data_IF_592754924574
#
_entry.id   IF_592754924574
#
_cell.length_a   1.000
_cell.length_b   1.000
_cell.length_c   1.000
_cell.angle_alpha   90.00
_cell.angle_beta   90.00
_cell.angle_gamma   90.00
#
_symmetry.space_group_name_H-M   'P 1'
#
loop_
_entity.id
_entity.type
_entity.pdbx_description
1 polymer ?
#
# COMPACT_ATOMS: atom_id res chain seq x y z
N UNK A 1 1.29 -6.55 -8.41
CA UNK A 1 1.63 -6.59 -7.30
C UNK A 1 2.69 -5.66 -6.55
N UNK A 2 2.84 -4.25 -6.90
CA UNK A 2 3.62 -3.28 -6.53
C UNK A 2 2.05 -2.40 -5.60
N UNK A 3 1.17 -2.70 -5.92
CA UNK A 3 -0.28 -2.39 -5.72
C UNK A 3 -0.78 -2.79 -4.54
N UNK A 4 0.02 -4.09 -3.90
CA UNK A 4 -0.35 -4.75 -3.12
C UNK A 4 0.60 -4.84 -1.62
N UNK A 5 1.45 -4.09 -1.98
CA UNK A 5 2.95 -3.79 -1.28
C UNK A 5 1.98 -2.54 -1.04
N UNK A 6 2.25 -1.19 -1.73
CA UNK A 6 1.87 -0.58 -1.21
C UNK A 6 0.07 -0.12 -0.19
N UNK A 7 -0.65 -1.18 -0.18
CA UNK A 7 -1.95 -1.58 0.60
C UNK A 7 -0.74 -2.08 1.81
N UNK A 8 -0.24 -2.66 1.61
CA UNK A 8 0.40 -3.71 2.77
C UNK A 8 1.39 -2.61 3.34
N UNK A 9 2.08 -1.36 2.91
CA UNK A 9 2.91 -0.63 4.14
C UNK A 9 1.82 0.45 4.54
N UNK A 10 0.94 0.44 3.58
CA UNK A 10 -0.51 1.87 4.45
C UNK A 10 -1.13 0.95 5.67
N UNK A 11 -0.95 -0.46 5.32
CA UNK A 11 -1.43 -0.89 6.48
C UNK A 11 -0.71 -1.46 7.61
N UNK A 12 0.13 -1.79 7.56
CA UNK A 12 1.54 -1.27 8.45
C UNK A 12 1.65 -0.28 9.25
N UNK A 13 1.85 0.76 8.66
CA UNK A 13 2.06 2.01 8.53
C UNK A 13 0.74 2.54 10.13
N UNK A 14 -0.31 2.04 9.32
CA UNK A 14 -1.31 2.71 9.97
C UNK A 14 -1.70 1.84 10.91
N UNK A 15 -1.02 0.83 11.26
CA UNK A 15 -1.23 -0.15 12.72
C UNK A 15 -0.25 0.23 13.73
N UNK A 16 1.07 0.95 12.88
CA UNK A 16 2.07 1.44 14.01
C UNK A 16 1.91 2.39 14.61
N UNK A 17 1.47 3.49 13.53
CA UNK A 17 1.13 5.04 14.10
C UNK A 17 -0.30 5.16 15.11
N UNK A 18 -1.43 4.49 14.48
CA UNK A 18 -2.88 4.77 14.69
C UNK A 18 -3.41 3.61 15.54
N UNK A 19 -3.03 2.30 16.17
CA UNK A 19 -3.45 0.95 16.10
C UNK A 19 -5.00 0.84 16.90
N UNK A 20 -5.17 2.16 17.68
CA UNK A 20 -6.60 2.18 18.03
C UNK A 20 -7.43 2.49 16.92
N UNK A 21 -7.03 3.11 16.11
CA UNK A 21 -8.00 3.12 14.40
C UNK A 21 -8.00 1.93 13.87
N UNK A 22 -7.24 1.30 13.51
CA UNK A 22 -6.66 -0.17 12.95
C UNK A 22 -7.43 -1.16 13.51
N UNK A 23 -7.13 -1.60 14.94
CA UNK A 23 -7.85 -2.22 15.73
C UNK A 23 -9.46 -2.79 15.26
N UNK A 24 -9.68 -1.66 15.10
CA UNK A 24 -11.49 -1.37 14.67
C UNK A 24 -11.35 -0.59 12.91
N UNK A 25 -10.25 -1.31 12.20
CA UNK A 25 -10.02 -1.40 10.94
C UNK A 25 -11.62 -1.32 9.88
N UNK A 26 -12.39 -2.76 10.12
CA UNK A 26 -13.56 -2.71 9.86
C UNK A 26 -14.77 -1.60 9.63
N UNK A 27 -14.83 -1.37 11.03
CA UNK A 27 -15.65 -0.52 10.94
C UNK A 27 -15.18 1.12 10.68
N UNK A 28 -13.76 1.27 10.24
CA UNK A 28 -13.38 2.96 10.34
C UNK A 28 -13.19 2.75 8.47
N UNK A 29 -13.24 1.83 7.92
CA UNK A 29 -12.47 1.59 6.62
C UNK A 29 -13.18 0.63 5.47
N UNK A 30 -14.65 -0.11 6.30
CA UNK A 30 -15.23 -0.35 5.63
C UNK A 30 -16.04 0.53 3.81
N UNK A 31 -15.76 0.11 3.05
CA UNK A 31 -16.33 0.40 1.75
C UNK A 31 -15.85 1.91 1.38
N UNK A 32 -14.50 2.35 2.13
CA UNK A 32 -14.19 3.65 2.18
C UNK A 32 -12.73 3.83 1.00
N UNK A 33 -11.83 2.42 0.84
CA UNK A 33 -10.91 2.26 0.55
C UNK A 33 -9.81 2.48 0.69
N UNK A 34 -8.54 2.53 0.17
CA UNK A 34 -6.98 2.87 0.34
C UNK A 34 -7.15 4.38 0.64
N UNK A 35 -7.36 5.01 -0.09
CA UNK A 35 -7.56 6.60 0.10
C UNK A 35 -7.74 7.07 1.47
N UNK A 36 -8.67 6.97 1.96
CA UNK A 36 -9.43 7.08 3.26
C UNK A 36 -8.25 6.59 4.35
N UNK A 37 -7.85 5.63 4.23
CA UNK A 37 -6.61 4.93 5.23
C UNK A 37 -5.46 5.80 5.23
N UNK A 38 -5.31 6.34 3.85
CA UNK A 38 -3.94 7.63 3.89
C UNK A 38 -4.37 9.12 4.44
N UNK A 39 -5.88 9.32 4.05
CA UNK A 39 -5.85 10.69 4.59
C UNK A 39 -5.74 10.68 6.34
N UNK A 40 -6.52 9.17 7.11
CA UNK A 40 -6.64 9.73 8.43
C UNK A 40 -4.61 9.20 8.90
N UNK A 41 -3.91 9.00 8.31
CA UNK A 41 -2.44 9.05 8.65
C UNK A 41 -1.96 10.23 8.24
N UNK A 42 -2.17 10.85 7.12
CA UNK A 42 -1.85 12.05 7.23
C UNK A 42 -2.48 13.06 7.69
N UNK A 43 -4.15 13.16 8.50
CA UNK A 43 -4.56 14.42 8.85
C UNK A 43 -4.03 14.56 10.49
N UNK A 44 -3.52 13.12 10.95
CA UNK A 44 -3.32 12.48 12.53
C UNK A 44 -2.07 12.77 12.64
N UNK A 45 -0.94 12.46 11.45
CA UNK A 45 0.43 11.73 12.63
C UNK A 45 1.13 12.70 11.21
N UNK A 46 1.00 13.27 10.08
CA UNK A 46 1.87 14.18 9.44
C UNK A 46 1.89 15.55 9.81
N UNK A 47 3.09 16.41 9.59
CA UNK A 47 3.30 17.98 10.04
C UNK A 47 3.33 18.40 8.23
N UNK A 48 2.65 19.44 7.69
CA UNK A 48 2.55 19.82 6.98
C UNK A 48 2.58 19.20 5.45
N UNK A 49 2.36 17.50 5.94
CA UNK A 49 2.36 16.56 4.51
C UNK A 49 1.26 16.66 3.40
N UNK A 50 0.84 17.35 2.26
CA UNK A 50 -0.16 17.62 1.71
C UNK A 50 0.13 16.63 0.62
N UNK A 51 -1.11 15.30 0.90
CA UNK A 51 -1.23 14.75 -0.47
C UNK A 51 -1.98 15.78 -2.28
N UNK A 52 -1.44 16.21 -2.80
CA UNK A 52 -1.76 16.80 -3.45
C UNK A 52 -2.84 15.83 -4.67
N UNK A 53 -4.06 15.99 -4.61
CA UNK A 53 -4.77 15.53 -5.78
C UNK A 53 -4.13 15.73 -7.17
N UNK A 54 -4.52 14.79 -7.95
CA UNK A 54 -4.25 15.77 -9.73
C UNK A 54 -2.82 15.79 -9.57
N UNK A 55 -1.60 15.52 -9.21
CA UNK A 55 -0.50 15.30 -9.12
C UNK A 55 0.41 14.13 -8.70
N UNK A 56 1.52 14.18 -9.75
CA UNK A 56 2.22 12.55 -9.28
C UNK A 56 2.84 12.71 -8.06
N UNK A 57 2.76 12.24 -6.99
CA UNK A 57 2.62 10.52 -7.36
C UNK A 57 0.81 9.71 -7.03
N UNK A 58 -0.06 10.65 -6.65
CA UNK A 58 -1.66 10.14 -6.68
C UNK A 58 -2.16 9.95 -7.88
N UNK A 59 -1.78 10.37 -8.73
CA UNK A 59 -2.43 10.01 -10.25
C UNK A 59 -2.19 9.06 -10.99
N UNK A 60 -0.84 8.33 -10.13
CA UNK A 60 -0.43 6.99 -11.19
C UNK A 60 -0.72 5.88 -9.78
N UNK A 61 -0.92 6.29 -8.08
CA UNK A 61 -1.73 5.28 -7.42
C UNK A 61 -3.12 5.23 -8.19
N UNK A 62 -3.91 6.41 -8.10
CA UNK A 62 -5.26 6.08 -8.40
C UNK A 62 -5.38 5.73 -9.65
N UNK A 63 -4.60 5.57 -10.94
CA UNK A 63 -4.63 4.70 -12.27
C UNK A 63 -4.52 3.31 -11.97
N UNK A 64 -3.88 2.91 -10.80
CA UNK A 64 -3.42 0.83 -10.50
C UNK A 64 -4.99 1.19 -9.28
N UNK A 65 -5.97 1.53 -9.09
CA UNK A 65 -7.14 1.08 -8.53
C UNK A 65 -8.27 0.30 -8.98
N UNK A 66 -7.96 0.51 -10.11
CA UNK A 66 -8.48 -0.39 -10.66
C UNK A 66 -8.24 -2.13 -11.01
N UNK A 67 -7.33 -2.18 -11.33
CA UNK A 67 -5.91 -2.73 -11.47
C UNK A 67 -5.81 -3.86 -9.68
N UNK A 68 -5.80 -3.28 -8.73
CA UNK A 68 -6.03 -3.77 -7.78
C UNK A 68 -7.34 -4.45 -7.17
N UNK A 69 -8.04 -3.35 -7.41
CA UNK A 69 -9.74 -3.71 -7.37
C UNK A 69 -10.05 -5.03 -7.90
N UNK A 70 -9.44 -5.48 -9.08
CA UNK A 70 -9.49 -6.18 -9.84
C UNK A 70 -8.44 -7.71 -9.61
N UNK A 71 -7.33 -7.35 -8.51
CA UNK A 71 -6.58 -8.57 -8.03
C UNK A 71 -7.58 -9.39 -6.65
N UNK A 72 -7.71 -7.86 -6.11
CA UNK A 72 -8.57 -8.52 -4.63
C UNK A 72 -10.19 -8.75 -4.74
N UNK A 73 -10.77 -8.70 -5.44
CA UNK A 73 -11.91 -8.83 -5.73
C UNK A 73 -12.80 -9.38 -7.16
N UNK A 74 -11.59 -10.21 -7.44
CA UNK A 74 -11.99 -11.27 -8.39
C UNK A 74 -13.04 -11.83 -7.71
N UNK A 75 -14.07 -12.21 -8.19
CA UNK A 75 -15.04 -13.29 -8.52
C UNK A 75 -14.53 -14.22 -8.95
N UNK A 76 -14.29 -15.03 -8.64
CA UNK A 76 -14.32 -16.77 -8.72
C UNK A 76 -15.63 -16.79 -9.18
N UNK A 77 -16.04 -16.29 -10.89
CA UNK A 77 -17.17 -16.80 -11.44
C UNK A 77 -16.93 -18.17 -11.51
N UNK A 78 -18.01 -18.61 -10.65
CA UNK A 78 -18.29 -20.56 -10.65
C UNK A 78 -18.61 -20.25 -12.29
N UNK A 79 -17.86 -20.77 -13.06
CA UNK A 79 -18.01 -20.85 -14.70
C UNK A 79 -18.67 -22.25 -14.96
N UNK A 80 -20.48 -21.75 -14.66
CA UNK A 80 -21.20 -23.00 -14.99
C UNK A 80 -21.04 -22.84 -16.86
N UNK A 81 -20.32 -24.40 -16.78
CA UNK A 81 -20.10 -24.29 -18.77
C UNK A 81 -21.15 -24.11 -19.81
N UNK A 82 -21.67 -22.76 -19.87
CA UNK A 82 -22.40 -22.58 -20.66
C UNK A 82 -21.40 -22.06 -21.81
N UNK A 83 -20.96 -23.20 -23.32
CA UNK A 83 -20.40 -23.19 -24.39
C UNK A 83 -21.42 -21.06 -24.71
N UNK A 84 -20.68 -20.62 -24.72
CA UNK A 84 -21.14 -19.61 -25.75
C UNK A 84 -20.64 -19.63 -26.73
N UNK A 85 -20.82 -20.23 -27.98
CA UNK A 85 -20.58 -20.05 -29.58
C UNK A 85 -21.31 -18.81 -29.55
N UNK A 86 -20.14 -17.65 -29.06
CA UNK A 86 -20.47 -16.10 -30.21
C UNK A 86 -19.20 -15.81 -30.96
N UNK A 87 -19.22 -15.52 -31.83
CA UNK A 87 -17.88 -15.22 -33.40
C UNK A 87 -17.55 -14.39 -33.22
N UNK A 88 -17.71 -13.71 -31.55
CA UNK A 88 -16.65 -12.30 -31.23
C UNK A 88 -16.81 -12.86 -29.92
N UNK A 89 -15.78 -14.01 -29.51
CA UNK A 89 -16.15 -14.33 -28.07
C UNK A 89 -15.73 -13.55 -27.27
N UNK A 90 -16.28 -13.35 -25.53
CA UNK A 90 -16.11 -12.21 -24.42
C UNK A 90 -15.03 -11.77 -24.78
N UNK A 91 -14.89 -10.80 -25.32
CA UNK A 91 -13.69 -9.93 -25.40
C UNK A 91 -12.62 -10.01 -23.89
N UNK A 92 -11.86 -10.50 -24.67
CA UNK A 92 -10.85 -11.25 -23.14
C UNK A 92 -10.20 -9.68 -22.12
N UNK A 93 -10.35 -9.97 -20.75
CA UNK A 93 -9.81 -9.54 -20.12
C UNK A 93 -8.19 -8.79 -19.96
N UNK A 94 -7.77 -8.95 -20.93
CA UNK A 94 -6.05 -8.93 -21.62
C UNK A 94 -5.84 -7.52 -22.13
N UNK A 95 -6.24 -7.00 -23.09
CA UNK A 95 -5.69 -5.80 -23.87
C UNK A 95 -5.08 -4.92 -22.89
N UNK A 96 -6.07 -4.20 -22.00
CA UNK A 96 -5.07 -3.14 -20.74
C UNK A 96 -4.02 -3.78 -20.01
N UNK A 97 -4.68 -5.03 -19.64
CA UNK A 97 -3.75 -5.54 -18.91
C UNK A 97 -2.68 -6.11 -19.16
N UNK A 98 -2.30 -7.34 -20.08
CA UNK A 98 -1.11 -7.48 -20.78
C UNK A 98 -0.41 -6.32 -21.30
N UNK A 99 -0.86 -5.01 -21.62
CA UNK A 99 -0.35 -3.81 -22.64
C UNK A 99 0.39 -3.56 -21.54
N UNK A 100 -0.01 -3.22 -20.11
CA UNK A 100 0.37 -2.55 -19.27
C UNK A 100 1.37 -3.46 -18.20
N UNK A 101 1.39 -4.77 -18.03
CA UNK A 101 2.48 -5.38 -17.49
C UNK A 101 3.86 -5.47 -18.62
N UNK A 102 2.83 -6.04 -19.88
CA UNK A 102 4.34 -6.31 -21.08
C UNK A 102 5.41 -4.67 -21.13
N UNK A 103 4.83 -3.37 -21.22
CA UNK A 103 5.52 -2.44 -20.78
C UNK A 103 6.59 -2.43 -19.50
N UNK A 104 7.69 -2.74 -19.24
CA UNK A 104 8.67 -2.78 -18.50
C UNK A 104 8.99 -1.71 -17.68
N UNK A 105 9.10 -0.42 -19.03
CA UNK A 105 8.88 1.11 -18.24
C UNK A 105 8.04 1.63 -18.06
N UNK A 106 6.70 1.48 -18.20
CA UNK A 106 5.39 1.64 -17.74
C UNK A 106 5.30 1.48 -16.03
N UNK A 107 5.80 -0.22 -16.19
CA UNK A 107 5.91 -0.48 -14.62
C UNK A 107 6.55 -0.26 -13.78
N UNK A 108 8.19 0.07 -13.71
CA UNK A 108 9.12 1.14 -13.22
C UNK A 108 8.67 2.37 -12.98
N UNK A 109 8.19 3.01 -13.55
CA UNK A 109 7.90 4.17 -13.61
C UNK A 109 6.25 4.35 -12.15
N UNK A 110 5.49 3.31 -12.52
CA UNK A 110 4.52 3.11 -11.41
C UNK A 110 5.37 2.65 -10.09
N UNK A 111 6.22 1.73 -10.28
CA UNK A 111 6.76 1.55 -9.18
C UNK A 111 7.51 2.38 -8.29
N UNK A 112 8.05 3.02 -8.86
CA UNK A 112 9.34 4.48 -7.99
C UNK A 112 8.24 5.45 -8.07
N UNK A 113 6.97 5.47 -8.31
CA UNK A 113 5.88 6.70 -7.96
C UNK A 113 5.75 5.76 -6.81
N UNK A 114 5.14 5.14 -6.35
CA UNK A 114 4.59 4.24 -5.53
C UNK A 114 5.93 4.35 -4.18
N UNK A 115 6.93 3.78 -4.76
CA UNK A 115 8.26 4.03 -3.76
C UNK A 115 8.40 5.22 -3.10
N UNK A 116 8.60 6.71 -3.95
CA UNK A 116 8.31 7.61 -3.94
C UNK A 116 7.25 8.34 -2.46
N UNK A 117 6.27 7.67 -3.07
CA UNK A 117 4.74 8.91 -2.34
C UNK A 117 5.17 7.69 -1.03
N UNK A 118 5.45 6.58 -1.21
CA UNK A 118 5.65 5.55 0.87
C UNK A 118 6.87 6.62 1.49
N UNK A 119 8.22 6.55 0.84
CA UNK A 119 9.07 7.67 1.56
C UNK A 119 8.50 9.18 1.73
N UNK A 120 7.61 9.50 0.81
CA UNK A 120 7.45 10.72 1.19
C UNK A 120 6.67 10.95 2.67
N UNK A 121 5.43 10.37 2.47
CA UNK A 121 4.69 9.71 3.79
C UNK A 121 5.21 9.44 4.90
N UNK A 122 6.65 8.56 5.23
CA UNK A 122 7.43 8.58 6.00
C UNK A 122 8.34 9.56 6.59
N UNK A 123 8.69 10.26 5.76
CA UNK A 123 10.00 11.10 6.60
C UNK A 123 8.62 12.26 6.71
N UNK A 124 7.48 12.19 6.03
CA UNK A 124 6.65 13.15 6.89
C UNK A 124 6.24 12.89 8.15
N UNK A 125 6.33 11.71 9.09
CA UNK A 125 6.05 11.21 10.20
C UNK A 125 6.50 11.75 11.46
N UNK A 126 6.50 12.76 12.30
CA UNK A 126 7.59 13.22 13.13
C UNK A 126 8.01 12.01 14.22
N UNK A 127 9.10 11.95 14.53
CA UNK A 127 9.97 10.96 15.58
C UNK A 127 9.68 9.39 14.70
N UNK A 128 9.72 9.67 13.69
CA UNK A 128 10.13 8.22 12.66
C UNK A 128 11.51 7.84 12.89
N UNK A 129 12.09 6.73 13.07
CA UNK A 129 12.88 6.06 13.71
C UNK A 129 14.49 6.37 12.65
N UNK A 130 14.50 6.63 11.61
CA UNK A 130 15.66 6.53 10.52
C UNK A 130 15.64 5.17 10.35
N UNK A 131 16.10 4.99 8.81
CA UNK A 131 16.26 4.15 8.12
C UNK A 131 16.32 2.68 8.23
N UNK A 132 15.36 2.13 6.66
CA UNK A 132 14.75 0.68 7.07
C UNK A 132 13.39 0.03 6.81
N UNK A 133 12.26 1.40 7.21
CA UNK A 133 10.93 1.08 6.74
C UNK A 133 10.40 1.01 5.77
N UNK A 134 10.79 0.96 4.91
CA UNK A 134 10.38 0.42 3.21
C UNK A 134 10.47 -0.88 3.11
N UNK A 135 9.88 -1.62 2.88
CA UNK A 135 9.81 -2.78 2.92
C UNK A 135 10.85 -3.45 1.67
N UNK A 136 11.47 -4.59 2.07
CA UNK A 136 12.45 -5.13 0.28
C UNK A 136 11.34 -5.16 -0.34
N UNK A 137 10.17 -5.37 -0.29
CA UNK A 137 8.97 -5.46 -1.14
C UNK A 137 8.38 -4.59 -2.18
N UNK A 138 9.21 -3.65 -2.16
CA UNK A 138 9.37 -2.90 -2.90
C UNK A 138 11.08 -2.53 -4.20
N UNK A 139 11.87 -3.18 -3.81
CA UNK A 139 13.73 -3.32 -4.32
C UNK A 139 13.53 -4.91 -5.41
N UNK A 140 12.52 -5.90 -4.73
CA UNK A 140 13.10 -7.38 -4.76
C UNK A 140 11.91 -7.61 -6.47
N UNK A 141 12.58 -8.16 -7.51
CA UNK A 141 11.50 -9.26 -8.20
C UNK A 141 10.50 -10.26 -7.47
N UNK A 142 9.79 -10.07 -7.83
CA UNK A 142 8.55 -11.16 -7.47
C UNK A 142 8.64 -12.59 -6.83
N UNK A 143 8.42 -12.66 -5.37
CA UNK A 143 8.57 -13.72 -4.65
C UNK A 143 10.11 -14.09 -4.23
N UNK A 144 10.69 -12.95 -3.77
CA UNK A 144 11.84 -13.25 -2.60
C UNK A 144 11.23 -12.30 -1.60
N UNK A 145 10.26 -13.29 -0.87
CA UNK A 145 10.42 -12.90 0.33
C UNK A 145 11.23 -13.55 1.67
N UNK A 146 12.43 -13.27 1.41
CA UNK A 146 13.43 -13.87 2.25
C UNK A 146 13.11 -13.13 3.56
N UNK A 147 11.45 -13.23 4.09
CA UNK A 147 11.14 -12.33 5.30
C UNK A 147 12.16 -12.15 6.34
N UNK A 148 12.94 -11.46 6.40
CA UNK A 148 13.52 -10.54 7.81
C UNK A 148 13.47 -9.62 7.64
N UNK A 149 11.86 -9.90 8.51
CA UNK A 149 11.93 -8.24 9.59
C UNK A 149 12.84 -8.51 10.59
N UNK A 150 13.64 -6.99 10.51
CA UNK A 150 14.42 -6.69 11.92
C UNK A 150 13.70 -6.33 12.87
N UNK A 151 13.04 -6.78 13.54
CA UNK A 151 12.44 -6.48 15.03
C UNK A 151 13.61 -6.29 15.60
N UNK A 152 13.55 -4.57 16.03
CA UNK A 152 15.11 -4.33 16.95
C UNK A 152 13.26 -4.09 17.89
N UNK A 153 13.49 -4.81 19.44
CA UNK A 153 13.05 -4.83 20.27
C UNK A 153 13.38 -2.93 21.02
N UNK A 154 12.95 -2.42 20.57
CA UNK A 154 12.47 -0.99 21.31
C UNK A 154 12.87 -1.12 22.89
N UNK A 155 13.71 -1.00 23.35
CA UNK A 155 14.51 -0.99 25.18
C UNK A 155 13.79 0.54 25.71
N UNK A 156 13.00 0.50 26.07
CA UNK A 156 12.07 1.82 26.88
C UNK A 156 13.29 2.03 27.92
N UNK A 157 13.99 2.62 28.32
CA UNK A 157 14.53 2.61 29.34
C UNK A 157 14.38 3.22 30.29
N UNK A 158 13.02 3.34 31.38
CA UNK A 158 12.54 3.55 32.58
C UNK A 158 13.83 4.68 33.23
N UNK A 159 14.31 5.44 33.65
CA UNK A 159 15.20 5.88 34.22
C UNK A 159 14.29 6.32 35.85
N UNK A 160 14.90 5.67 36.40
CA UNK A 160 14.36 5.55 37.82
C UNK A 160 14.99 7.36 38.61
N UNK A 161 14.08 7.84 38.82
CA UNK A 161 14.34 9.35 39.62
C UNK A 161 14.65 8.80 40.64
N UNK A 162 15.78 8.63 41.29
CA UNK A 162 16.09 8.85 42.95
C UNK A 162 15.88 10.00 43.89
N UNK A 163 14.67 9.98 44.45
CA UNK A 163 14.31 10.47 45.72
C UNK A 163 15.59 10.73 46.83
N UNK A 164 15.89 11.52 46.94
CA UNK A 164 16.60 11.66 48.24
C UNK A 164 16.28 12.46 49.23
N UNK A 165 16.07 11.50 50.18
CA UNK A 165 15.95 12.32 51.55
C UNK A 165 17.19 12.50 52.05
#
# INVERSE_FOLDING_TARGET
>A
MFCLAYEGFVNYLGQSLLPEIWKKEKDNFQGKGLECKIKVIVDKKTQGFTWEKGRSPYQKIKQLEPFRNALCHSKTEINTSKKIEDENGPQGWDSKWDSFFNDVQTVEKYRRAIKKFCQSLLDAVPGNPGDNYLPPAFEEPLASSSGKWQNKPTTISRSRKTVGI
#
